data_IF_049606007070
#
_entry.id   IF_049606007070
#
_cell.length_a   1.000
_cell.length_b   1.000
_cell.length_c   1.000
_cell.angle_alpha   90.00
_cell.angle_beta   90.00
_cell.angle_gamma   90.00
#
_symmetry.space_group_name_H-M   'P 1'
#
loop_
_entity.id
_entity.type
_entity.pdbx_description
1 polymer ?
#
# COMPACT_ATOMS: atom_id res chain seq x y z
N UNK A 1 -18.32 6.40 -12.47
CA UNK A 1 -17.38 6.99 -12.33
C UNK A 1 -17.43 6.21 -10.44
N UNK A 2 -16.60 5.82 -9.75
CA UNK A 2 -16.28 5.17 -8.68
C UNK A 2 -16.23 6.35 -7.22
N UNK A 3 -16.14 5.89 -6.33
CA UNK A 3 -15.90 6.47 -4.99
C UNK A 3 -15.01 5.80 -3.95
N UNK A 4 -13.75 6.25 -3.75
CA UNK A 4 -13.21 5.19 -2.84
C UNK A 4 -12.13 6.04 -1.84
N UNK A 5 -12.32 4.90 -0.51
CA UNK A 5 -12.18 6.30 0.20
C UNK A 5 -10.21 5.27 1.29
N UNK A 6 -9.60 6.19 1.83
CA UNK A 6 -8.53 5.49 2.52
C UNK A 6 -8.27 6.41 3.25
N UNK A 7 -8.78 6.01 4.40
CA UNK A 7 -8.49 6.34 6.24
C UNK A 7 -9.64 7.86 6.32
N UNK A 8 -8.93 9.26 6.25
CA UNK A 8 -10.14 10.20 6.18
C UNK A 8 -9.96 10.87 4.72
N UNK A 9 -9.37 10.45 3.73
CA UNK A 9 -9.52 10.54 2.55
C UNK A 9 -10.57 10.06 1.25
N UNK A 10 -11.77 10.68 0.68
CA UNK A 10 -12.26 10.57 -0.55
C UNK A 10 -12.17 10.85 -2.05
N UNK A 11 -11.80 9.82 -2.30
CA UNK A 11 -11.43 10.80 -4.13
C UNK A 11 -12.52 9.72 -4.99
N UNK A 12 -12.88 10.51 -6.35
CA UNK A 12 -13.45 10.37 -7.31
C UNK A 12 -12.38 9.70 -8.61
N UNK A 13 -12.84 8.32 -8.63
CA UNK A 13 -12.06 8.16 -9.72
C UNK A 13 -13.21 7.20 -11.07
N UNK A 14 -12.60 7.51 -12.42
CA UNK A 14 -12.70 7.12 -13.37
C UNK A 14 -12.64 5.48 -13.32
N UNK A 15 -13.06 4.52 -14.26
CA UNK A 15 -12.83 3.00 -14.45
C UNK A 15 -11.37 3.04 -14.83
N UNK A 16 -10.69 3.97 -15.71
CA UNK A 16 -9.46 3.42 -15.87
C UNK A 16 -8.41 3.70 -15.15
N UNK A 17 -8.93 4.75 -13.53
CA UNK A 17 -7.96 4.53 -12.53
C UNK A 17 -8.25 3.58 -11.41
N UNK A 18 -9.37 3.16 -11.80
CA UNK A 18 -10.03 2.60 -10.50
C UNK A 18 -8.85 1.12 -9.79
N UNK A 19 -8.39 0.42 -10.33
CA UNK A 19 -7.28 -0.79 -10.49
C UNK A 19 -6.76 -0.36 -9.65
N UNK A 20 -5.61 1.03 -10.14
CA UNK A 20 -4.37 1.89 -9.51
C UNK A 20 -4.91 2.05 -8.31
N UNK A 21 -5.70 3.01 -7.83
CA UNK A 21 -6.43 2.99 -6.52
C UNK A 21 -6.58 2.03 -5.84
N UNK A 22 -7.19 0.94 -5.87
CA UNK A 22 -7.60 -0.41 -5.30
C UNK A 22 -5.77 -0.86 -4.86
N UNK A 23 -4.91 -0.96 -5.99
CA UNK A 23 -3.37 -1.35 -5.91
C UNK A 23 -2.76 -0.12 -4.63
N UNK A 24 -3.61 0.64 -4.43
CA UNK A 24 -2.80 1.63 -3.85
C UNK A 24 -3.71 1.24 -2.13
N UNK A 25 -4.60 0.61 -2.12
CA UNK A 25 -5.24 0.33 -0.74
C UNK A 25 -6.22 1.25 -0.69
N UNK A 26 -6.99 1.57 -1.95
CA UNK A 26 -8.54 2.26 -1.14
C UNK A 26 -9.48 1.36 -1.58
N UNK A 27 -10.36 1.50 -0.42
CA UNK A 27 -11.69 0.46 -0.66
C UNK A 27 -12.71 1.16 -1.44
N UNK A 28 -13.36 0.84 -1.87
CA UNK A 28 -15.17 1.25 -2.93
C UNK A 28 -16.00 1.53 -1.92
N UNK A 29 -16.48 2.93 -1.75
CA UNK A 29 -17.51 2.97 -0.84
C UNK A 29 -18.76 3.58 -1.86
N UNK A 30 -19.49 3.69 -1.25
CA UNK A 30 -21.05 4.09 -1.81
C UNK A 30 -21.38 5.86 -1.40
N UNK A 31 -22.50 6.40 -2.06
CA UNK A 31 -22.00 7.78 -1.65
C UNK A 31 -22.34 8.23 -0.29
N UNK A 32 -22.65 7.25 0.85
CA UNK A 32 -23.15 7.52 1.88
C UNK A 32 -21.61 7.20 2.92
N UNK A 33 -20.77 6.67 1.88
CA UNK A 33 -19.23 6.30 2.95
C UNK A 33 -19.31 4.88 3.34
N UNK A 34 -20.34 4.11 2.98
CA UNK A 34 -19.96 2.91 3.51
C UNK A 34 -19.06 1.89 2.18
N UNK A 35 -18.38 1.34 3.25
CA UNK A 35 -17.57 0.27 2.36
C UNK A 35 -18.35 -1.16 1.46
N UNK A 36 -17.83 -1.18 0.19
CA UNK A 36 -19.11 -1.94 -0.88
C UNK A 36 -17.52 -2.95 -1.32
N UNK A 37 -16.45 -2.85 -1.07
CA UNK A 37 -15.25 -3.51 -1.81
C UNK A 37 -14.16 -3.08 -0.52
N UNK A 38 -13.85 -3.69 0.48
CA UNK A 38 -12.52 -3.63 1.04
C UNK A 38 -11.41 -4.48 0.61
N UNK A 39 -10.40 -3.34 -0.03
CA UNK A 39 -9.47 -3.49 -0.72
C UNK A 39 -8.30 -3.16 0.35
N UNK A 40 -8.52 -1.88 1.09
CA UNK A 40 -6.98 -1.98 2.30
C UNK A 40 -7.02 -2.94 3.20
N UNK A 41 -7.56 -3.75 3.42
CA UNK A 41 -6.98 -5.29 3.87
C UNK A 41 -6.22 -5.90 2.80
N UNK A 42 -7.13 -6.38 1.69
CA UNK A 42 -6.25 -7.36 0.83
C UNK A 42 -4.76 -6.63 0.48
N UNK A 43 -4.63 -5.62 0.28
CA UNK A 43 -3.37 -5.42 0.24
C UNK A 43 -2.72 -5.25 1.56
N UNK A 44 -2.92 -5.36 2.65
CA UNK A 44 -2.37 -5.12 3.81
C UNK A 44 -1.25 -5.55 4.42
N UNK A 45 -1.21 -7.55 3.82
CA UNK A 45 -0.39 -7.84 4.17
C UNK A 45 0.59 -8.25 2.81
N UNK A 46 0.17 -8.00 1.72
CA UNK A 46 0.99 -8.04 0.34
C UNK A 46 2.01 -6.57 0.79
N UNK A 47 1.64 -5.61 1.04
CA UNK A 47 2.38 -4.27 1.16
C UNK A 47 3.39 -4.42 2.66
N UNK A 48 2.97 -5.14 3.74
CA UNK A 48 3.86 -5.69 5.11
C UNK A 48 4.78 -6.88 5.01
N UNK A 49 4.68 -7.78 3.54
CA UNK A 49 5.43 -8.46 3.12
C UNK A 49 6.66 -7.39 2.42
N UNK A 50 6.37 -6.74 1.40
CA UNK A 50 7.05 -6.10 0.58
C UNK A 50 8.43 -5.31 1.68
N UNK A 51 7.44 -4.69 2.54
CA UNK A 51 8.32 -3.79 3.27
C UNK A 51 9.30 -4.47 4.38
N UNK A 52 8.46 -5.56 5.28
CA UNK A 52 9.59 -6.12 6.05
C UNK A 52 10.92 -6.76 5.27
N UNK A 53 10.34 -7.11 3.95
CA UNK A 53 11.44 -7.14 2.71
C UNK A 53 12.50 -6.37 2.71
N UNK A 54 12.20 -5.32 2.11
CA UNK A 54 12.76 -3.55 2.38
C UNK A 54 13.81 -3.55 3.34
N UNK A 55 13.59 -3.53 4.46
CA UNK A 55 13.70 -3.35 5.98
C UNK A 55 14.84 -4.58 6.12
N UNK A 56 14.73 -6.29 5.80
CA UNK A 56 15.74 -6.45 6.29
C UNK A 56 16.82 -6.49 4.97
N UNK A 57 16.69 -5.89 3.47
CA UNK A 57 17.88 -5.86 2.78
C UNK A 57 18.59 -4.48 3.12
N UNK A 58 17.90 -3.50 3.49
CA UNK A 58 18.75 -2.41 4.58
C UNK A 58 19.59 -3.10 5.54
N UNK A 59 19.08 -3.40 6.38
CA UNK A 59 19.97 -3.88 7.58
C UNK A 59 21.18 -4.78 7.11
N UNK A 60 21.00 -5.44 5.40
CA UNK A 60 22.04 -6.53 5.09
C UNK A 60 23.09 -5.54 4.38
N UNK A 61 22.37 -4.07 3.45
CA UNK A 61 23.44 -3.70 3.23
C UNK A 61 24.35 -3.04 4.39
N UNK A 62 23.82 -1.96 5.38
CA UNK A 62 24.31 -1.34 6.68
C UNK A 62 25.19 -2.66 7.14
N UNK A 63 24.78 -3.34 7.89
CA UNK A 63 26.48 -4.96 7.89
C UNK A 63 27.27 -5.12 7.27
N UNK A 64 27.09 -4.93 5.28
CA UNK A 64 28.23 -5.03 4.62
C UNK A 64 28.96 -3.72 4.46
N UNK A 65 28.50 -2.99 4.54
CA UNK A 65 29.24 -1.67 5.30
C UNK A 65 30.04 -1.53 5.91
N UNK A 66 29.69 -1.97 7.22
CA UNK A 66 30.53 -2.05 8.35
C UNK A 66 31.88 -3.01 8.15
N UNK A 67 31.21 -4.38 7.85
CA UNK A 67 32.10 -5.34 7.41
C UNK A 67 33.37 -4.72 6.42
N UNK A 68 33.44 -4.01 5.53
CA UNK A 68 34.07 -3.35 4.61
C UNK A 68 34.69 -2.47 5.44
N UNK A 69 34.87 -2.07 6.44
CA UNK A 69 35.32 -0.66 6.93
C UNK A 69 36.28 -1.02 8.00
N UNK A 70 36.20 -2.61 8.71
CA UNK A 70 37.07 -3.06 9.15
C UNK A 70 37.97 -3.84 8.45
N UNK A 71 38.10 -3.85 7.58
CA UNK A 71 39.47 -3.94 6.65
C UNK A 71 40.81 -3.11 5.90
#
# INVERSE_FOLDING_TARGET
>A
MFVMRKANKIVRVSEDELERYIYRGFDLVNDKGTIIKNNSELHKELYNEQRAEYFKNQKVAELLKELKKDK
#
